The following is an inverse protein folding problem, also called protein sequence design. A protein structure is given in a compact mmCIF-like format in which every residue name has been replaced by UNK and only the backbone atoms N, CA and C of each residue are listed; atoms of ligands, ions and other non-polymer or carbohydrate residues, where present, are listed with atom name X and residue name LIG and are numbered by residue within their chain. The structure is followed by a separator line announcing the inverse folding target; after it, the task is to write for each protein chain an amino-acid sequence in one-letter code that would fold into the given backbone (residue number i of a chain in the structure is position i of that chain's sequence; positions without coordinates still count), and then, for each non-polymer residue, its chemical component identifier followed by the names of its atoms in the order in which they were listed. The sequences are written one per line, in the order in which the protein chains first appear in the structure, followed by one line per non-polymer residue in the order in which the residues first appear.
data_IF_045997367550
#
_entry.id   IF_045997367550
#
_cell.length_a   1.000
_cell.length_b   1.000
_cell.length_c   1.000
_cell.angle_alpha   90.00
_cell.angle_beta   90.00
_cell.angle_gamma   90.00
#
_symmetry.space_group_name_H-M   'P 1'
#
loop_
_entity.id
_entity.type
_entity.pdbx_description
1 polymer ?
#
# COMPACT_ATOMS: atom_id res chain seq x y z
N UNK A 1 -13.97 -10.43 -17.11
CA UNK A 1 -14.04 -8.81 -16.25
C UNK A 1 -12.77 -8.81 -15.67
N UNK A 2 -11.87 -8.03 -16.27
CA UNK A 2 -10.34 -7.83 -15.88
C UNK A 2 -9.96 -6.29 -15.63
N UNK A 3 -11.00 -5.64 -15.21
CA UNK A 3 -10.48 -4.31 -14.90
C UNK A 3 -11.57 -3.39 -13.87
N UNK A 4 -11.53 -3.66 -12.78
CA UNK A 4 -12.09 -3.58 -11.62
C UNK A 4 -10.59 -2.57 -10.85
N UNK A 5 -9.47 -2.01 -11.67
CA UNK A 5 -8.46 -1.89 -11.49
C UNK A 5 -8.64 -0.37 -11.56
N UNK A 6 -9.14 0.18 -10.16
CA UNK A 6 -9.52 2.45 -10.62
C UNK A 6 -7.87 2.27 -9.64
N UNK A 7 -7.01 2.85 -10.30
CA UNK A 7 -5.78 2.91 -9.53
C UNK A 7 -6.20 4.11 -8.14
N UNK A 8 -7.27 4.62 -7.46
CA UNK A 8 -7.20 5.31 -6.52
C UNK A 8 -7.82 3.91 -5.62
N UNK A 9 -8.25 2.44 -5.98
CA UNK A 9 -8.80 1.99 -4.19
C UNK A 9 -7.54 1.64 -3.82
N UNK A 10 -7.48 1.72 -2.25
CA UNK A 10 -7.14 1.46 -1.12
C UNK A 10 -6.72 0.15 -1.37
N UNK A 11 -7.52 -0.77 -1.71
CA UNK A 11 -6.85 -2.17 -1.91
C UNK A 11 -5.94 -2.68 -3.12
N UNK A 12 -5.33 -1.75 -3.98
CA UNK A 12 -5.28 -1.37 -5.14
C UNK A 12 -3.47 -0.97 -4.75
N UNK A 13 -3.87 0.05 -3.96
CA UNK A 13 -2.47 0.90 -3.62
C UNK A 13 -1.80 0.19 -2.07
N UNK A 14 -2.50 -1.19 -1.29
CA UNK A 14 -1.63 -1.81 -0.36
C UNK A 14 -0.88 -2.59 -1.45
N UNK A 15 -2.06 -3.76 -2.55
CA UNK A 15 -0.99 -4.38 -3.63
C UNK A 15 0.10 -3.99 -4.06
N UNK A 16 0.03 -2.77 -4.13
CA UNK A 16 0.99 -2.36 -5.05
C UNK A 16 1.97 -1.89 -4.30
N UNK A 17 2.25 -1.39 -2.73
CA UNK A 17 2.83 -1.24 -1.81
C UNK A 17 3.62 -2.51 -1.25
N UNK A 18 3.01 -3.74 -1.32
CA UNK A 18 3.44 -5.16 -1.01
C UNK A 18 4.42 -5.30 -2.18
N UNK A 19 4.12 -5.13 -3.43
CA UNK A 19 5.41 -5.41 -4.49
C UNK A 19 6.23 -4.68 -4.37
N UNK A 20 6.19 -3.03 -4.19
CA UNK A 20 7.33 -2.00 -3.93
C UNK A 20 7.96 -2.48 -2.99
N UNK A 21 7.15 -3.19 -1.80
CA UNK A 21 8.31 -3.63 -0.37
C UNK A 21 9.39 -4.47 -0.75
N UNK A 22 8.49 -5.66 -1.62
CA UNK A 22 9.29 -6.79 -2.33
C UNK A 22 10.36 -7.10 -3.10
N UNK A 23 10.04 -5.23 -3.73
CA UNK A 23 11.30 -5.11 -4.93
C UNK A 23 12.26 -4.14 -4.23
N UNK A 24 12.56 -3.72 -2.77
CA UNK A 24 12.88 -2.76 -1.97
C UNK A 24 12.77 -1.75 -2.15
N UNK A 25 11.64 -1.19 -2.71
CA UNK A 25 11.81 0.24 -2.84
C UNK A 25 10.69 0.32 -1.99
N UNK A 26 11.03 0.36 -0.32
CA UNK A 26 10.02 1.07 0.77
C UNK A 26 9.55 2.04 0.86
N UNK A 27 10.09 2.88 0.14
CA UNK A 27 9.84 4.65 0.04
C UNK A 27 8.60 4.63 -1.06
N UNK A 28 8.42 4.26 -2.23
CA UNK A 28 7.71 3.96 -2.69
C UNK A 28 6.21 3.47 -2.39
N UNK A 29 6.76 2.14 -1.79
CA UNK A 29 6.36 1.31 -1.08
C UNK A 29 4.89 1.63 0.65
N UNK A 30 5.87 2.89 0.78
CA UNK A 30 4.84 3.91 2.09
C UNK A 30 3.80 5.17 1.30
N UNK A 31 4.64 5.75 0.42
CA UNK A 31 3.77 6.37 0.22
C UNK A 31 2.46 5.93 -0.31
N UNK A 32 2.46 4.38 -0.68
CA UNK A 32 1.25 3.91 -1.48
C UNK A 32 0.46 3.20 -0.10
N UNK A 33 1.04 2.92 0.75
CA UNK A 33 0.15 2.43 2.23
C UNK A 33 -0.15 3.48 2.85
N UNK A 34 0.19 4.88 2.67
CA UNK A 34 0.01 6.16 3.16
C UNK A 34 -1.38 6.46 2.59
N UNK A 35 -1.30 6.35 1.27
CA UNK A 35 -2.34 6.46 0.35
C UNK A 35 -3.46 5.89 0.61
N UNK A 36 -3.58 4.38 0.67
CA UNK A 36 -4.43 3.43 1.18
C UNK A 36 -5.63 3.49 2.41
N UNK A 37 -4.38 4.21 3.54
CA UNK A 37 -5.02 4.45 4.33
C UNK A 37 -5.53 5.82 4.99
N UNK A 38 -4.98 6.61 4.36
CA UNK A 38 -5.48 7.67 4.34
C UNK A 38 -6.99 8.12 3.32
N UNK A 39 -7.46 7.37 2.89
CA UNK A 39 -8.34 6.57 2.11
C UNK A 39 -9.77 6.91 2.99
N UNK A 40 -10.56 7.69 3.14
CA UNK A 40 -11.84 7.49 3.83
C UNK A 40 -12.76 6.00 3.59
N UNK A 41 -12.58 5.32 2.42
CA UNK A 41 -12.81 4.18 2.53
C UNK A 41 -12.15 2.97 2.87
N UNK A 42 -13.14 1.95 3.66
CA UNK A 42 -12.74 0.80 5.19
C UNK A 42 -12.52 -0.42 3.85
N UNK A 43 -11.61 -0.75 3.42
CA UNK A 43 -10.85 -2.02 2.86
C UNK A 43 -10.19 -3.12 3.80
N UNK A 44 -10.44 -4.06 3.71
CA UNK A 44 -10.58 -5.48 4.40
C UNK A 44 -9.02 -5.55 4.70
N UNK A 45 -7.80 -5.01 4.02
CA UNK A 45 -6.62 -5.14 4.70
C UNK A 45 -5.68 -3.47 4.54
N UNK A 46 -7.13 -3.13 5.54
CA UNK A 46 -6.48 -2.02 5.96
C UNK A 46 -5.73 -1.57 7.12
N UNK A 47 -5.99 -3.14 8.25
CA UNK A 47 -5.09 -3.85 9.02
C UNK A 47 -3.96 -3.46 8.81
N UNK A 48 -3.41 -4.52 7.58
CA UNK A 48 -2.53 -5.43 7.09
C UNK A 48 -1.64 -4.12 6.23
N UNK A 49 -2.14 -3.26 5.76
CA UNK A 49 -1.69 -1.81 5.13
C UNK A 49 -0.96 -1.35 6.40
N UNK A 50 -1.31 -1.21 7.31
CA UNK A 50 -0.99 -0.45 8.85
C UNK A 50 0.42 -1.12 9.16
N UNK A 51 -0.22 -2.38 9.29
CA UNK A 51 1.28 -3.45 9.93
C UNK A 51 2.06 -3.59 8.88
N UNK A 52 1.62 -3.42 7.51
CA UNK A 52 3.43 -3.68 6.37
C UNK A 52 4.25 -1.84 6.47
N UNK A 53 3.17 -0.50 6.91
CA UNK A 53 3.76 0.40 6.76
C UNK A 53 4.69 0.28 7.87
N UNK A 54 3.95 0.10 8.59
CA UNK A 54 4.86 0.09 10.27
C UNK A 54 6.23 -0.80 10.49
N UNK A 55 5.95 -2.09 9.66
CA UNK A 55 6.93 -2.99 9.80
C UNK A 55 8.09 -2.63 8.36
N UNK A 56 7.72 -1.40 7.71
CA UNK A 56 8.83 -1.10 6.94
C UNK A 56 9.74 0.14 7.53
N UNK A 57 10.89 0.16 7.03
CA UNK A 57 12.21 1.10 7.50
C UNK A 57 12.03 2.49 6.96
N UNK A 58 12.40 3.07 8.16
CA UNK A 58 12.13 4.64 7.64
C UNK A 58 13.08 5.50 6.63
N UNK A 59 14.09 4.45 6.12
CA UNK A 59 14.49 4.81 4.49
C UNK A 59 15.23 3.68 4.23
N UNK A 60 15.01 3.44 2.85
CA UNK A 60 15.39 2.40 2.22
C UNK A 60 16.58 3.62 1.27
N UNK A 61 17.51 3.57 0.96
CA UNK A 61 18.34 4.22 0.17
C UNK A 61 19.44 3.10 0.10
#
# INVERSE_FOLDING_TARGET
KASEHAPGQPAILYHLAWCEAKLGDTAAARAALQKALDSKTKFMERDAAQKLLDSLPAGGK
#
